data_IF_695015035510
#
_entry.id   IF_695015035510
#
_cell.length_a   1.000
_cell.length_b   1.000
_cell.length_c   1.000
_cell.angle_alpha   90.00
_cell.angle_beta   90.00
_cell.angle_gamma   90.00
#
_symmetry.space_group_name_H-M   'P 1'
#
loop_
_entity.id
_entity.type
_entity.pdbx_description
1 polymer ?
#
# COMPACT_ATOMS: atom_id res chain seq x y z
N UNK A 1 7.83 12.39 7.79
CA UNK A 1 7.05 10.88 8.38
C UNK A 1 7.96 10.05 8.44
N UNK A 2 7.86 8.78 8.53
CA UNK A 2 8.36 7.44 7.85
C UNK A 2 7.93 7.68 6.60
N UNK A 3 6.85 7.83 6.11
CA UNK A 3 6.33 7.80 5.00
C UNK A 3 5.01 9.18 5.04
N UNK A 4 5.70 10.27 4.51
CA UNK A 4 6.50 10.33 3.46
C UNK A 4 8.03 10.59 4.19
N UNK A 5 8.91 10.02 3.81
CA UNK A 5 10.32 10.19 4.04
C UNK A 5 11.29 9.24 4.20
N UNK A 6 11.27 8.77 4.99
CA UNK A 6 12.39 7.26 4.70
C UNK A 6 12.17 6.56 3.52
N UNK A 7 11.10 6.09 2.78
CA UNK A 7 11.20 5.48 2.00
C UNK A 7 11.75 6.09 0.57
N UNK A 8 11.71 7.34 0.37
CA UNK A 8 12.16 8.01 -0.71
C UNK A 8 13.73 8.13 -0.42
N UNK A 9 14.33 8.58 1.04
CA UNK A 9 15.46 8.46 1.11
C UNK A 9 16.13 7.04 0.72
N UNK A 10 15.46 6.02 0.81
CA UNK A 10 16.09 4.46 1.01
C UNK A 10 16.11 4.19 -0.75
N UNK A 11 15.25 4.80 -1.58
CA UNK A 11 14.93 4.77 -3.09
C UNK A 11 15.87 5.34 -3.58
N UNK A 12 16.25 7.11 -3.16
CA UNK A 12 17.04 7.89 -3.54
C UNK A 12 18.76 7.23 -3.36
N UNK A 13 18.83 6.36 -2.14
CA UNK A 13 20.11 5.53 -1.80
C UNK A 13 20.60 4.62 -2.92
N UNK A 14 19.34 3.57 -3.02
CA UNK A 14 19.11 2.60 -4.12
C UNK A 14 19.59 2.73 -5.44
N UNK A 15 19.02 3.98 -5.75
CA UNK A 15 19.38 4.62 -7.17
C UNK A 15 21.14 5.01 -7.30
N UNK A 16 21.48 5.38 -6.33
CA UNK A 16 22.35 6.72 -6.65
C UNK A 16 23.68 5.62 -5.94
N UNK A 17 24.03 4.31 -4.94
CA UNK A 17 24.51 3.04 -5.17
C UNK A 17 25.02 1.91 -5.32
N UNK A 18 23.30 1.56 -5.51
CA UNK A 18 23.06 -0.07 -5.70
C UNK A 18 22.51 -0.94 -7.22
N UNK A 19 22.04 0.38 -8.12
CA UNK A 19 21.46 0.13 -8.50
C UNK A 19 21.53 1.16 -10.35
N UNK A 20 21.96 0.58 -11.41
CA UNK A 20 22.52 0.99 -12.00
C UNK A 20 20.86 1.77 -13.13
N UNK A 21 19.93 0.83 -13.13
CA UNK A 21 18.63 0.92 -13.48
C UNK A 21 17.53 0.27 -12.41
N UNK A 22 16.61 0.88 -12.25
CA UNK A 22 15.51 0.41 -11.36
C UNK A 22 14.49 0.23 -11.92
N UNK A 23 14.09 -1.15 -12.31
CA UNK A 23 13.02 -2.01 -13.01
C UNK A 23 11.36 -1.56 -12.15
N UNK A 24 11.53 -2.12 -10.95
CA UNK A 24 10.62 -2.06 -9.72
C UNK A 24 10.56 -1.15 -8.42
N UNK A 25 9.96 -0.66 -7.96
CA UNK A 25 9.69 -0.66 -6.59
C UNK A 25 8.66 -1.23 -5.83
N UNK A 26 8.87 -1.70 -4.56
CA UNK A 26 7.60 -2.43 -3.92
C UNK A 26 7.82 -1.76 -2.35
N UNK A 27 7.15 -0.88 -2.38
CA UNK A 27 7.17 -0.35 -0.88
C UNK A 27 5.67 -1.07 0.08
N UNK A 28 6.60 -1.67 1.22
CA UNK A 28 5.50 -2.91 2.02
C UNK A 28 5.49 -2.27 3.02
N UNK A 29 4.27 -1.92 3.71
CA UNK A 29 3.50 -1.28 5.21
C UNK A 29 2.84 -2.30 5.79
N UNK A 30 3.16 -3.39 6.84
CA UNK A 30 2.74 -3.93 7.60
C UNK A 30 2.76 -3.50 9.04
N UNK A 31 1.88 -3.47 9.52
CA UNK A 31 1.62 -3.03 11.49
C UNK A 31 0.95 -3.74 11.58
N UNK A 32 2.35 -4.97 12.15
CA UNK A 32 2.52 -6.22 13.27
C UNK A 32 2.05 -5.78 14.46
N UNK A 33 1.80 -4.43 15.09
CA UNK A 33 1.06 -4.07 16.73
C UNK A 33 -0.41 -4.57 16.33
N UNK A 34 -0.60 -4.98 17.55
CA UNK A 34 -1.75 -5.09 18.20
C UNK A 34 -2.34 -4.30 19.28
N UNK A 35 -2.64 -2.87 18.93
CA UNK A 35 -3.55 -1.75 19.40
C UNK A 35 -5.23 -2.62 19.47
N UNK A 36 -4.99 -2.65 21.23
CA UNK A 36 -6.36 -2.97 21.00
C UNK A 36 -7.73 -2.13 20.99
N UNK A 37 -7.37 -1.45 19.26
CA UNK A 37 -8.31 -0.29 18.83
C UNK A 37 -8.33 -1.15 17.38
N UNK A 38 -9.32 -1.52 16.85
CA UNK A 38 -9.84 -1.73 15.59
C UNK A 38 -9.49 -0.78 14.52
N UNK A 39 -9.21 0.14 14.50
CA UNK A 39 -9.32 1.55 14.15
C UNK A 39 -8.02 2.86 14.91
N UNK A 40 -7.35 3.55 14.10
CA UNK A 40 -6.64 4.72 14.93
C UNK A 40 -8.12 5.28 15.12
N UNK A 41 -8.30 6.16 16.06
CA UNK A 41 -8.91 7.06 17.10
C UNK A 41 -9.71 7.80 16.23
N UNK A 42 -9.23 8.25 14.64
CA UNK A 42 -9.67 9.39 14.06
C UNK A 42 -10.01 9.05 12.55
N UNK A 43 -10.87 7.44 12.88
CA UNK A 43 -11.35 7.03 11.63
C UNK A 43 -12.40 6.51 12.05
N UNK A 44 -13.48 7.14 11.01
CA UNK A 44 -14.95 6.92 10.57
C UNK A 44 -14.36 5.55 9.73
N UNK A 45 -15.05 4.32 10.14
CA UNK A 45 -15.06 3.34 9.22
C UNK A 45 -15.71 2.98 7.89
N UNK A 46 -16.77 4.01 8.12
CA UNK A 46 -18.03 4.04 7.10
C UNK A 46 -17.88 4.93 6.10
N UNK A 47 -17.23 6.27 6.29
CA UNK A 47 -16.81 7.43 5.45
C UNK A 47 -15.31 6.78 4.89
N UNK A 48 -13.97 5.95 5.01
CA UNK A 48 -13.17 5.77 4.31
C UNK A 48 -13.76 4.34 3.75
N UNK A 49 -14.28 3.82 4.11
CA UNK A 49 -15.48 2.42 3.30
C UNK A 49 -16.09 3.11 1.94
N UNK A 50 -16.46 3.87 2.22
CA UNK A 50 -17.18 4.55 0.96
C UNK A 50 -16.24 5.43 -0.01
N UNK A 51 -15.46 6.07 0.68
CA UNK A 51 -14.48 6.67 -0.66
C UNK A 51 -13.17 6.04 -1.27
N UNK A 52 -12.67 4.77 -0.78
CA UNK A 52 -11.81 4.01 -1.40
C UNK A 52 -12.32 3.25 -2.06
N UNK A 53 -13.41 2.94 -2.85
CA UNK A 53 -13.91 2.25 -3.56
C UNK A 53 -12.46 1.36 -4.37
N UNK A 54 -10.87 2.42 -5.10
CA UNK A 54 -10.20 2.23 -6.09
C UNK A 54 -9.03 2.62 -5.73
N UNK A 55 -8.07 2.65 -5.91
CA UNK A 55 -6.55 2.48 -6.10
C UNK A 55 -5.51 2.63 -6.98
N UNK A 56 -4.80 3.92 -7.07
CA UNK A 56 -4.23 4.41 -8.64
C UNK A 56 -2.91 4.03 -7.70
N UNK A 57 -2.02 2.95 -8.65
CA UNK A 57 -0.75 2.78 -8.56
C UNK A 57 0.36 2.99 -9.90
N UNK A 58 1.80 3.01 -9.67
CA UNK A 58 2.07 3.30 -10.77
C UNK A 58 2.95 2.22 -11.48
N UNK A 59 2.43 1.34 -12.98
CA UNK A 59 2.50 0.62 -13.51
C UNK A 59 3.34 0.47 -15.00
N UNK A 60 4.05 0.11 -15.60
CA UNK A 60 4.36 0.00 -17.00
C UNK A 60 4.54 1.97 -17.59
N UNK A 61 4.82 2.67 -16.33
CA UNK A 61 5.33 4.08 -16.33
C UNK A 61 3.74 4.52 -16.85
N UNK A 62 2.80 4.07 -16.65
CA UNK A 62 1.48 4.60 -16.41
C UNK A 62 0.81 4.52 -15.05
N UNK A 63 -0.18 5.09 -14.88
CA UNK A 63 -1.17 5.71 -13.71
C UNK A 63 -2.38 4.32 -13.99
N UNK A 64 -2.17 3.38 -13.36
CA UNK A 64 -3.25 2.48 -13.34
C UNK A 64 -4.35 2.56 -11.88
N UNK A 65 -5.61 1.84 -12.34
CA UNK A 65 -6.65 1.80 -11.18
C UNK A 65 -6.84 0.52 -11.05
N UNK A 66 -7.05 0.48 -10.05
CA UNK A 66 -7.84 -0.81 -9.23
C UNK A 66 -8.37 -0.71 -8.46
N UNK A 67 -9.47 -1.70 -8.30
CA UNK A 67 -10.56 -1.42 -7.12
C UNK A 67 -10.08 -2.30 -5.67
N UNK A 68 -9.95 -1.58 -4.90
CA UNK A 68 -9.56 -1.82 -3.38
C UNK A 68 -9.54 -2.95 -2.74
N UNK A 69 -8.32 -3.79 -2.66
CA UNK A 69 -8.54 -5.23 -2.36
C UNK A 69 -8.63 -5.71 -3.12
N UNK A 70 -8.30 -5.94 -4.18
CA UNK A 70 -8.37 -7.24 -5.40
C UNK A 70 -7.07 -7.74 -5.76
N UNK A 71 -6.15 -7.02 -5.45
CA UNK A 71 -4.73 -7.51 -5.79
C UNK A 71 -3.94 -8.08 -4.82
N UNK A 72 -3.80 -9.06 -4.20
CA UNK A 72 -3.53 -9.72 -3.03
C UNK A 72 -2.66 -10.61 -3.03
N UNK A 73 -1.14 -10.67 -2.41
CA UNK A 73 0.05 -11.12 -2.40
C UNK A 73 0.42 -11.88 -0.40
N UNK A 74 1.22 -12.97 -0.71
CA UNK A 74 1.57 -13.17 0.26
C UNK A 74 3.45 -12.61 0.45
N UNK A 75 3.77 -12.02 1.19
CA UNK A 75 5.20 -11.69 1.61
C UNK A 75 5.67 -12.26 3.04
N UNK A 76 7.35 -12.99 2.46
CA UNK A 76 7.50 -13.70 4.00
C UNK A 76 7.88 -12.16 4.42
N UNK A 77 7.49 -11.37 5.35
CA UNK A 77 8.04 -9.85 5.86
C UNK A 77 9.47 -10.68 7.24
N UNK A 78 10.94 -9.76 7.16
CA UNK A 78 11.66 -10.04 8.23
C UNK A 78 11.36 -10.36 9.63
N UNK A 79 11.42 -11.00 10.51
CA UNK A 79 10.78 -10.96 11.56
C UNK A 79 9.07 -11.49 11.82
N UNK A 80 8.64 -10.44 11.12
CA UNK A 80 6.58 -10.89 11.32
C UNK A 80 6.60 -11.93 11.02
N UNK A 81 7.02 -12.45 9.86
CA UNK A 81 6.73 -13.93 8.63
C UNK A 81 5.75 -13.95 8.00
N UNK A 82 5.14 -14.64 7.50
CA UNK A 82 4.22 -14.67 6.03
C UNK A 82 2.97 -14.04 6.44
N UNK A 83 3.18 -12.39 5.34
CA UNK A 83 1.90 -11.58 6.13
C UNK A 83 1.12 -11.51 4.51
N UNK A 84 -0.52 -11.51 4.68
CA UNK A 84 -0.96 -11.26 3.59
C UNK A 84 -0.68 -9.59 3.10
N UNK A 85 -0.34 -9.08 1.99
CA UNK A 85 -0.29 -7.43 1.48
C UNK A 85 -1.30 -7.36 0.16
N UNK A 86 -1.92 -6.16 0.10
CA UNK A 86 -2.84 -5.76 -0.88
C UNK A 86 -2.09 -4.38 -1.92
N UNK A 87 -2.13 -4.67 -2.46
CA UNK A 87 -2.11 -3.02 -3.38
C UNK A 87 -2.81 -2.25 -2.99
N UNK A 88 -2.48 -1.11 -2.48
CA UNK A 88 -2.71 0.34 -2.60
C UNK A 88 -2.20 1.58 -3.45
N UNK A 89 -3.13 2.48 -3.14
CA UNK A 89 -2.46 3.84 -3.55
C UNK A 89 -2.18 4.60 -2.21
N UNK A 90 -0.90 5.45 -2.17
CA UNK A 90 -0.17 6.23 -1.20
C UNK A 90 0.25 7.44 -2.08
N UNK A 91 0.32 8.53 -1.14
CA UNK A 91 0.53 9.87 -2.06
C UNK A 91 2.35 9.77 -2.39
N UNK A 92 3.18 8.85 -2.02
CA UNK A 92 4.63 8.68 -2.15
C UNK A 92 4.38 8.48 -3.62
N UNK A 93 3.84 7.61 -4.21
CA UNK A 93 3.67 6.91 -5.54
C UNK A 93 3.91 8.46 -6.68
N UNK A 94 3.07 8.89 -6.22
CA UNK A 94 3.34 10.40 -7.26
C UNK A 94 4.63 11.25 -6.74
N UNK A 95 5.28 11.58 -5.69
CA UNK A 95 6.90 11.83 -5.68
C UNK A 95 7.93 10.59 -6.31
N UNK A 96 7.77 9.65 -6.10
CA UNK A 96 8.93 8.60 -6.70
C UNK A 96 8.71 8.46 -7.88
N UNK A 97 7.40 8.55 -8.75
CA UNK A 97 7.15 8.10 -9.79
C UNK A 97 7.81 9.58 -10.71
N UNK A 98 7.93 10.68 -10.23
CA UNK A 98 8.51 11.97 -10.77
C UNK A 98 9.91 12.02 -10.62
N UNK A 99 10.28 11.61 -9.48
CA UNK A 99 11.70 11.90 -8.76
C UNK A 99 12.73 10.27 -9.07
N UNK A 100 11.93 9.73 -9.49
CA UNK A 100 12.90 7.70 -10.01
C UNK A 100 12.89 7.63 -11.07
N UNK A 101 13.59 7.36 -11.97
CA UNK A 101 13.33 6.06 -13.42
C UNK A 101 13.19 5.29 -13.00
N UNK A 102 11.67 4.57 -12.68
CA UNK A 102 11.62 2.76 -12.89
C UNK A 102 10.03 2.76 -13.67
N UNK A 103 10.26 1.60 -13.78
CA UNK A 103 9.16 0.94 -14.51
C UNK A 103 7.72 0.80 -13.85
N UNK A 104 8.14 0.46 -12.71
CA UNK A 104 6.75 0.41 -12.36
C UNK A 104 7.36 0.77 -10.25
N UNK A 105 6.52 1.82 -9.60
CA UNK A 105 6.06 1.56 -8.50
C UNK A 105 4.74 1.10 -8.03
N UNK A 106 5.04 0.11 -6.70
CA UNK A 106 3.73 0.09 -6.33
C UNK A 106 3.84 0.30 -4.31
N UNK A 107 2.70 0.13 -3.63
CA UNK A 107 2.44 0.21 -2.25
C UNK A 107 1.62 -0.91 -1.72
N UNK A 108 2.19 -1.18 -0.89
CA UNK A 108 1.55 -2.75 -0.45
C UNK A 108 1.63 -2.40 1.11
N UNK A 109 0.19 -2.66 1.12
CA UNK A 109 -0.53 -2.71 2.71
C UNK A 109 -0.64 -3.88 3.40
N UNK A 110 -0.26 -4.29 4.53
CA UNK A 110 -0.69 -5.72 5.47
C UNK A 110 -1.85 -5.51 5.86
N UNK A 111 -3.07 -6.34 5.60
CA UNK A 111 -4.34 -6.06 6.41
C UNK A 111 -4.75 -7.61 7.30
N UNK A 112 -5.05 -7.29 8.50
CA UNK A 112 -5.15 -8.13 9.10
C UNK A 112 -6.75 -9.05 8.40
N UNK A 113 -7.31 -10.56 8.20
CA UNK A 113 -8.24 -11.15 7.90
C UNK A 113 -9.31 -10.63 8.60
N UNK A 114 -9.51 -9.85 9.54
CA UNK A 114 -10.75 -9.61 10.25
C UNK A 114 -11.31 -8.30 9.90
N UNK A 115 -10.32 -7.52 9.24
CA UNK A 115 -10.66 -5.75 8.36
C UNK A 115 -11.26 -6.26 7.50
N UNK A 116 -10.19 -7.20 6.34
CA UNK A 116 -10.63 -7.72 5.38
C UNK A 116 -12.45 -8.17 5.11
N UNK A 117 -12.79 -9.00 5.33
CA UNK A 117 -14.05 -9.11 6.16
C UNK A 117 -14.93 -8.80 6.56
N UNK A 118 -14.81 -7.28 7.30
CA UNK A 118 -15.70 -6.45 7.75
C UNK A 118 -15.68 -5.60 5.93
N UNK A 119 -14.62 -5.12 5.71
CA UNK A 119 -14.67 -4.21 4.42
C UNK A 119 -15.50 -5.36 3.65
N UNK A 120 -15.39 -6.47 3.39
CA UNK A 120 -16.08 -7.18 2.24
C UNK A 120 -17.47 -7.47 2.39
N UNK A 121 -17.65 -7.51 3.98
CA UNK A 121 -19.49 -7.45 4.29
C UNK A 121 -20.19 -5.77 4.34
N UNK A 122 -19.37 -4.30 4.88
CA UNK A 122 -19.62 -3.49 4.25
C UNK A 122 -19.58 -3.13 3.16
N UNK A 123 -19.07 -3.15 1.93
CA UNK A 123 -18.92 -3.37 0.49
C UNK A 123 -20.51 -4.57 -0.57
N UNK A 124 -20.64 -5.20 0.49
CA UNK A 124 -21.77 -6.12 0.41
C UNK A 124 -23.41 -5.53 0.64
N UNK A 125 -23.47 -4.58 1.31
CA UNK A 125 -23.97 -4.38 2.38
C UNK A 125 -24.51 -2.74 1.81
N UNK A 126 -24.06 -2.11 1.43
CA UNK A 126 -23.54 -0.71 0.75
C UNK A 126 -23.90 -0.47 -1.04
N UNK A 127 -23.95 -1.66 -1.40
CA UNK A 127 -24.46 -1.79 -2.69
C UNK A 127 -25.80 -2.12 -2.95
N UNK A 128 -26.55 -1.43 -2.37
CA UNK A 128 -28.30 -1.66 -2.39
C UNK A 128 -28.84 0.15 -2.28
#
# INVERSE_FOLDING_TARGET
>A
GFDPGVVNAYCALAVKRYFDKIETIDIIDVNAGSHGRYFATNFDPEINFREFIKVWTWIDRQWKEYPTHTVKRVYDLPVVGPSPIYLNGHDELHSLSQNIDAESIRFWMGFGDHYINVFTVLRTLGSR
#
